data_IF_404595952215
#
_entry.id   IF_404595952215
#
_cell.length_a   1.000
_cell.length_b   1.000
_cell.length_c   1.000
_cell.angle_alpha   90.00
_cell.angle_beta   90.00
_cell.angle_gamma   90.00
#
_symmetry.space_group_name_H-M   'P 1'
#
loop_
_entity.id
_entity.type
_entity.pdbx_description
1 polymer ?
#
# COMPACT_ATOMS: atom_id res chain seq x y z
N UNK A 1 -1.05 -22.41 15.71
CA UNK A 1 -2.45 -22.16 15.77
C UNK A 1 -2.41 -20.92 15.10
N UNK A 2 -2.34 -21.37 13.89
CA UNK A 2 -2.78 -20.40 12.79
C UNK A 2 -4.15 -20.00 12.53
N UNK A 3 -4.37 -18.67 12.97
CA UNK A 3 -5.26 -17.87 11.98
C UNK A 3 -5.16 -16.61 11.47
N UNK A 4 -5.55 -17.15 10.13
CA UNK A 4 -5.63 -16.11 8.54
C UNK A 4 -7.03 -15.99 9.02
N UNK A 5 -6.75 -14.18 9.26
CA UNK A 5 -7.78 -13.52 9.29
C UNK A 5 -7.71 -12.28 8.44
N UNK A 6 -7.80 -12.51 7.10
CA UNK A 6 -8.05 -10.80 6.26
C UNK A 6 -9.03 -11.68 4.74
N UNK A 7 -10.52 -11.16 4.93
CA UNK A 7 -11.11 -11.14 4.19
C UNK A 7 -11.34 -9.73 3.56
N UNK A 8 -10.53 -9.40 2.21
CA UNK A 8 -10.37 -8.76 1.63
C UNK A 8 -9.40 -9.23 0.63
N UNK A 9 -9.90 -9.00 -1.41
CA UNK A 9 -9.24 -9.25 -2.17
C UNK A 9 -7.66 -8.13 -1.77
N UNK A 10 -6.69 -9.30 -1.54
CA UNK A 10 -5.59 -9.20 -1.05
C UNK A 10 -4.83 -9.86 -2.14
N UNK A 11 -3.64 -9.64 -3.16
CA UNK A 11 -2.91 -10.68 -4.07
C UNK A 11 -2.39 -11.64 -3.26
N UNK A 12 -2.55 -12.60 -3.61
CA UNK A 12 -1.93 -14.11 -3.66
C UNK A 12 -0.49 -13.58 -3.43
N UNK A 13 0.26 -13.00 -3.73
CA UNK A 13 1.86 -12.62 -3.41
C UNK A 13 2.35 -12.08 -2.16
N UNK A 14 1.18 -11.37 -1.54
CA UNK A 14 1.33 -10.80 -0.46
C UNK A 14 1.52 -12.03 0.91
N UNK A 15 1.10 -13.29 0.67
CA UNK A 15 1.08 -13.87 1.36
C UNK A 15 2.03 -15.21 1.40
N UNK A 16 3.28 -14.98 0.26
CA UNK A 16 4.59 -15.34 0.10
C UNK A 16 5.56 -14.63 0.57
N UNK A 17 5.03 -13.14 0.46
CA UNK A 17 6.05 -12.18 1.26
C UNK A 17 6.11 -12.12 2.72
N UNK A 18 4.82 -12.14 3.35
CA UNK A 18 4.66 -12.77 4.55
C UNK A 18 5.87 -13.82 5.02
N UNK A 19 5.78 -14.73 4.40
CA UNK A 19 6.22 -16.05 4.73
C UNK A 19 7.79 -15.65 4.34
N UNK A 20 8.26 -15.17 3.46
CA UNK A 20 10.03 -14.87 3.20
C UNK A 20 9.92 -13.67 3.96
N UNK A 21 9.63 -12.95 4.33
CA UNK A 21 10.10 -11.66 4.87
C UNK A 21 9.73 -11.43 6.59
N UNK A 22 8.92 -12.23 7.01
CA UNK A 22 8.51 -12.91 8.39
C UNK A 22 8.10 -11.55 8.72
N UNK A 23 7.06 -10.96 7.98
CA UNK A 23 6.38 -9.57 8.50
C UNK A 23 4.96 -9.93 8.13
N UNK A 24 3.82 -9.20 9.01
CA UNK A 24 2.49 -9.01 8.87
C UNK A 24 2.17 -7.91 8.24
N UNK A 25 1.26 -8.08 7.05
CA UNK A 25 1.24 -7.02 6.09
C UNK A 25 0.05 -6.65 6.73
N UNK A 26 -0.55 -5.57 6.27
CA UNK A 26 -1.80 -5.08 6.48
C UNK A 26 -2.72 -5.04 4.97
N UNK A 27 -4.62 -4.99 5.15
CA UNK A 27 -5.10 -4.51 3.58
C UNK A 27 -4.52 -3.18 3.10
N UNK A 28 -3.97 -2.37 4.29
CA UNK A 28 -3.08 -0.88 3.31
C UNK A 28 -2.00 -1.37 2.33
N UNK A 29 -1.17 -2.13 2.57
CA UNK A 29 -0.46 -2.74 1.63
C UNK A 29 -0.49 -3.16 0.41
N UNK A 30 -1.65 -3.60 0.13
CA UNK A 30 -1.88 -3.93 -1.18
C UNK A 30 -2.85 -2.75 -2.02
N UNK A 31 -2.45 -1.92 -2.62
CA UNK A 31 -3.23 -1.04 -3.85
C UNK A 31 -3.68 -1.19 -4.82
N UNK A 32 -4.98 -1.04 -5.20
CA UNK A 32 -5.01 -1.76 -6.72
C UNK A 32 -5.45 0.23 -7.44
N UNK A 33 -5.15 0.12 -8.44
CA UNK A 33 -5.79 1.81 -9.16
C UNK A 33 -7.44 1.95 -9.09
N UNK A 34 -8.17 0.71 -8.99
CA UNK A 34 -9.93 1.32 -8.49
C UNK A 34 -9.65 1.35 -6.79
N UNK A 35 -9.09 0.87 -5.83
CA UNK A 35 -8.98 1.91 -4.65
C UNK A 35 -8.60 3.32 -4.53
N UNK A 36 -7.37 3.67 -5.45
CA UNK A 36 -7.05 4.84 -5.79
C UNK A 36 -7.73 5.92 -6.48
N UNK A 37 -8.70 5.18 -7.33
CA UNK A 37 -9.63 6.09 -8.24
C UNK A 37 -10.89 6.30 -7.31
N UNK A 38 -11.88 5.05 -6.31
CA UNK A 38 -12.64 5.23 -5.72
C UNK A 38 -11.94 6.59 -4.51
N UNK A 39 -11.02 6.83 -4.05
CA UNK A 39 -10.31 7.49 -2.87
C UNK A 39 -10.54 8.90 -3.76
N UNK A 40 -9.67 9.38 -5.02
CA UNK A 40 -10.11 10.62 -5.37
C UNK A 40 -11.62 10.90 -5.79
N UNK A 41 -12.27 9.95 -5.72
CA UNK A 41 -13.92 10.44 -6.62
C UNK A 41 -14.57 10.76 -5.41
N UNK A 42 -14.50 10.16 -4.31
CA UNK A 42 -14.72 10.48 -2.77
C UNK A 42 -14.47 11.92 -2.31
N UNK A 43 -12.54 12.19 -2.71
CA UNK A 43 -12.72 13.57 -2.38
C UNK A 43 -13.53 14.67 -3.06
N UNK A 44 -13.59 14.46 -4.52
CA UNK A 44 -14.34 15.49 -5.46
C UNK A 44 -15.58 15.60 -5.11
N UNK A 45 -16.62 14.51 -4.73
CA UNK A 45 -17.44 14.37 -4.03
C UNK A 45 -17.43 15.64 -3.12
N UNK A 46 -16.75 15.12 -2.05
CA UNK A 46 -16.64 16.04 -0.79
C UNK A 46 -16.26 17.44 -1.27
N UNK A 47 -16.29 17.92 -2.25
CA UNK A 47 -15.61 19.40 -2.05
C UNK A 47 -14.26 19.48 -2.71
N UNK A 48 -13.15 18.52 -1.51
CA UNK A 48 -11.81 18.53 -1.53
C UNK A 48 -10.64 18.99 -2.72
N UNK A 49 -11.52 19.07 -3.84
CA UNK A 49 -10.67 20.28 -4.99
C UNK A 49 -11.87 20.66 -5.86
N UNK A 50 -12.07 21.99 -4.27
CA UNK A 50 -12.65 22.67 -4.93
C UNK A 50 -13.92 23.48 -6.30
N UNK A 51 -14.29 22.22 -6.73
CA UNK A 51 -15.28 22.20 -8.01
C UNK A 51 -13.73 22.34 -8.99
N UNK A 52 -12.73 21.83 -9.08
CA UNK A 52 -11.82 22.27 -10.22
C UNK A 52 -12.11 20.07 -11.14
N UNK A 53 -11.80 20.41 -11.71
CA UNK A 53 -11.82 18.80 -13.04
C UNK A 53 -10.76 18.11 -12.05
N UNK A 54 -10.88 17.08 -11.35
CA UNK A 54 -9.78 15.88 -11.69
C UNK A 54 -9.39 15.14 -12.93
N UNK A 55 -8.07 14.84 -12.87
CA UNK A 55 -7.55 14.74 -13.92
C UNK A 55 -6.48 13.75 -13.34
N UNK A 56 -6.03 12.54 -14.36
CA UNK A 56 -5.09 11.76 -13.78
C UNK A 56 -4.11 12.09 -13.58
N UNK A 57 -3.53 13.53 -14.02
CA UNK A 57 -2.12 13.99 -13.66
C UNK A 57 -2.91 15.34 -13.16
N UNK A 58 -2.59 15.42 -12.16
CA UNK A 58 -1.80 15.29 -10.99
C UNK A 58 -2.74 14.92 -9.96
N UNK A 59 -3.79 14.61 -10.43
CA UNK A 59 -4.52 14.19 -8.54
C UNK A 59 -5.00 13.07 -8.31
N UNK A 60 -4.56 11.62 -9.35
CA UNK A 60 -4.31 10.18 -9.12
C UNK A 60 -3.31 10.22 -8.82
N UNK A 61 -1.94 10.74 -9.78
CA UNK A 61 -0.20 10.39 -8.82
C UNK A 61 -0.21 11.13 -7.98
N UNK A 62 -0.73 11.69 -7.55
CA UNK A 62 -0.79 12.89 -5.66
C UNK A 62 -1.22 11.64 -4.88
N UNK A 63 -2.34 11.06 -5.03
CA UNK A 63 -3.01 10.52 -4.30
C UNK A 63 -2.06 8.65 -4.13
N UNK A 64 -1.52 8.54 -5.20
CA UNK A 64 -0.71 7.13 -5.09
C UNK A 64 0.61 7.67 -4.52
N UNK A 65 1.23 8.73 -4.28
CA UNK A 65 2.31 9.28 -3.59
C UNK A 65 1.90 9.67 -2.03
N UNK A 66 0.51 9.85 -1.45
CA UNK A 66 0.18 10.15 -0.53
C UNK A 66 0.12 8.70 0.47
N UNK A 67 -0.38 7.93 -0.53
CA UNK A 67 -0.82 7.11 0.05
C UNK A 67 0.35 5.79 0.36
N UNK A 68 1.31 5.83 -0.64
CA UNK A 68 2.59 5.35 -0.84
C UNK A 68 3.87 5.84 0.70
N UNK A 69 3.46 7.27 0.68
CA UNK A 69 4.07 7.60 2.25
C UNK A 69 3.62 7.37 3.07
N UNK A 70 2.36 7.51 3.28
CA UNK A 70 1.61 7.15 4.51
C UNK A 70 2.05 5.34 4.91
N UNK A 71 1.56 4.31 3.87
CA UNK A 71 2.27 3.54 4.19
C UNK A 71 3.83 2.88 4.91
N UNK A 72 4.33 3.61 3.64
CA UNK A 72 5.84 3.54 4.21
C UNK A 72 6.26 4.16 5.79
N UNK A 73 5.57 4.52 5.79
CA UNK A 73 5.75 4.90 7.74
C UNK A 73 5.28 4.14 8.44
N UNK A 74 4.49 3.06 8.36
CA UNK A 74 3.91 1.84 9.17
C UNK A 74 4.77 1.06 9.42
N UNK A 75 4.93 0.54 10.68
CA UNK A 75 5.66 -0.60 11.25
C UNK A 75 5.19 -1.76 10.69
N UNK A 76 5.37 -2.93 10.00
CA UNK A 76 5.02 -4.15 9.45
C UNK A 76 5.49 -5.17 10.85
N UNK A 77 6.62 -4.36 11.31
CA UNK A 77 7.69 -5.41 12.22
C UNK A 77 6.99 -5.43 13.76
N UNK A 78 6.55 -6.52 14.73
CA UNK A 78 6.39 -6.37 16.01
C UNK A 78 7.27 -5.09 16.80
N UNK A 79 7.92 -4.79 16.50
CA UNK A 79 8.68 -3.97 17.31
C UNK A 79 8.28 -2.36 17.33
N UNK A 80 7.14 -2.14 16.19
CA UNK A 80 6.73 -1.16 15.45
C UNK A 80 7.96 0.33 15.69
N UNK A 81 9.00 -0.34 15.08
CA UNK A 81 9.92 0.72 14.82
C UNK A 81 9.69 1.72 13.25
N UNK A 82 9.94 2.93 13.32
CA UNK A 82 10.00 3.36 11.80
C UNK A 82 10.58 2.75 10.89
N UNK A 83 9.92 2.12 9.72
CA UNK A 83 11.09 1.30 8.64
C UNK A 83 12.14 2.20 8.24
N UNK A 84 13.08 1.41 8.05
CA UNK A 84 14.19 1.89 7.31
C UNK A 84 14.18 1.93 5.75
N UNK A 85 13.71 0.92 5.05
CA UNK A 85 13.33 0.59 3.80
C UNK A 85 11.52 0.20 3.14
N UNK A 86 11.61 1.17 2.52
CA UNK A 86 10.04 0.46 1.35
C UNK A 86 10.45 -0.02 0.49
N UNK A 87 10.40 -1.30 0.10
CA UNK A 87 10.48 -2.06 -1.39
C UNK A 87 8.53 -1.96 -1.79
N UNK A 88 8.79 -1.22 -3.36
CA UNK A 88 7.53 -1.28 -3.89
C UNK A 88 7.56 -2.72 -4.88
N UNK A 89 6.43 -3.00 -5.00
CA UNK A 89 6.16 -4.14 -6.30
C UNK A 89 4.68 -3.62 -7.11
N UNK A 90 5.53 -3.58 -8.23
CA UNK A 90 4.37 -2.96 -9.38
C UNK A 90 4.04 -4.71 -10.06
N UNK A 91 3.00 -5.21 -9.29
CA UNK A 91 2.29 -5.93 -10.19
C UNK A 91 1.58 -5.81 -11.56
N UNK A 92 1.25 -7.26 -12.42
CA UNK A 92 0.31 -7.56 -13.60
C UNK A 92 0.41 -6.81 -14.65
N UNK A 93 0.07 -7.21 -15.56
CA UNK A 93 0.94 -7.03 -16.95
C UNK A 93 0.69 -5.13 -17.69
N UNK A 94 0.20 -4.72 -16.70
CA UNK A 94 -0.31 -3.54 -16.92
C UNK A 94 -0.05 -2.48 -15.56
N UNK A 95 0.29 -2.76 -14.95
CA UNK A 95 0.18 -1.66 -13.30
C UNK A 95 -0.78 -1.95 -12.76
N UNK A 96 -1.79 -2.69 -12.34
CA UNK A 96 -2.63 -2.52 -12.04
C UNK A 96 -3.14 -3.10 -10.26
N UNK A 97 -1.81 -3.35 -10.08
CA UNK A 97 -1.70 -3.83 -8.69
C UNK A 97 0.09 -2.87 -7.98
N UNK A 98 -0.04 -2.03 -7.01
CA UNK A 98 1.32 -1.91 -6.25
C UNK A 98 1.03 -2.33 -5.11
N UNK A 99 1.71 -3.32 -4.61
CA UNK A 99 1.97 -3.82 -3.05
C UNK A 99 3.41 -2.99 -2.68
N UNK A 100 3.12 -3.02 -1.58
CA UNK A 100 4.06 -1.85 -0.57
C UNK A 100 4.32 -2.75 0.56
N UNK A 101 5.68 -3.25 0.94
CA UNK A 101 6.21 -3.32 1.88
C UNK A 101 7.45 -2.87 2.75
N UNK A 102 7.79 -2.83 4.27
CA UNK A 102 8.86 -1.97 4.57
C UNK A 102 9.45 -3.14 5.78
N UNK A 103 10.74 -2.69 5.76
CA UNK A 103 11.51 -3.50 6.53
C UNK A 103 12.40 -2.53 7.44
N UNK A 104 12.65 -2.70 8.43
CA UNK A 104 14.02 -2.31 9.29
C UNK A 104 14.93 -2.94 8.67
N UNK A 105 16.15 -2.22 8.55
CA UNK A 105 17.36 -2.50 8.21
C UNK A 105 18.14 -3.57 9.38
N UNK A 106 17.65 -3.73 10.27
CA UNK A 106 18.53 -4.76 11.16
C UNK A 106 17.69 -5.83 11.27
N UNK A 107 16.85 -6.27 10.33
CA UNK A 107 16.04 -7.51 10.14
C UNK A 107 16.45 -8.07 8.67
N UNK A 108 16.96 -7.43 8.12
CA UNK A 108 18.12 -7.92 6.71
C UNK A 108 19.12 -8.97 7.07
N UNK A 109 19.94 -8.69 8.12
CA UNK A 109 20.93 -8.98 8.07
C UNK A 109 21.19 -10.45 9.10
N UNK A 110 20.52 -11.39 9.01
CA UNK A 110 20.14 -12.73 9.66
C UNK A 110 20.25 -13.61 8.13
#
# INVERSE_FOLDING_TARGET
RFSFFVSSEVDLDLGNYERFLDVTLHRDNNITTGKIYQYVIDKERRGDYLGKTVQVVPHITDAIQEWVQRVAHISVDEDKAEPDICIIELGGTTTEIINIYVKNRYSLSN
#
